data_IF_489513944643
#
_entry.id   IF_489513944643
#
_cell.length_a   1.000
_cell.length_b   1.000
_cell.length_c   1.000
_cell.angle_alpha   90.00
_cell.angle_beta   90.00
_cell.angle_gamma   90.00
#
_symmetry.space_group_name_H-M   'P 1'
#
loop_
_entity.id
_entity.type
_entity.pdbx_description
1 polymer ?
#
# COMPACT_ATOMS: atom_id res chain seq x y z
N UNK A 1 -36.27 35.05 -24.16
CA UNK A 1 -34.82 34.51 -23.80
C UNK A 1 -35.01 32.72 -23.86
N UNK A 2 -33.06 32.70 -24.84
CA UNK A 2 -32.86 31.73 -25.37
C UNK A 2 -32.27 30.43 -24.19
N UNK A 3 -32.19 30.88 -22.77
CA UNK A 3 -32.02 29.43 -22.10
C UNK A 3 -32.78 29.54 -21.33
N UNK A 4 -34.28 29.68 -21.32
CA UNK A 4 -34.82 28.67 -20.50
C UNK A 4 -35.11 27.45 -20.45
N UNK A 5 -34.94 26.54 -21.77
CA UNK A 5 -34.83 25.52 -22.00
C UNK A 5 -33.98 24.52 -21.49
N UNK A 6 -32.48 25.49 -21.08
CA UNK A 6 -31.45 24.55 -20.54
C UNK A 6 -31.43 24.45 -19.66
N UNK A 7 -32.33 25.17 -18.39
CA UNK A 7 -32.07 24.91 -16.93
C UNK A 7 -32.85 23.50 -16.39
N UNK A 8 -33.63 23.07 -17.79
CA UNK A 8 -34.71 22.26 -17.09
C UNK A 8 -33.79 20.75 -17.84
N UNK A 9 -32.68 20.40 -18.38
CA UNK A 9 -32.17 19.26 -18.42
C UNK A 9 -32.18 18.35 -17.21
N UNK A 10 -32.69 17.76 -16.70
CA UNK A 10 -32.37 16.41 -15.87
C UNK A 10 -31.19 15.88 -16.97
N UNK A 11 -29.68 15.87 -15.89
CA UNK A 11 -28.62 15.68 -16.09
C UNK A 11 -28.74 13.46 -16.04
N UNK A 12 -28.79 12.78 -16.68
CA UNK A 12 -28.77 11.44 -16.39
C UNK A 12 -27.61 11.21 -16.19
N UNK A 13 -27.58 10.49 -14.34
CA UNK A 13 -26.51 9.79 -14.10
C UNK A 13 -26.87 8.73 -13.66
N UNK A 14 -26.22 7.60 -14.75
CA UNK A 14 -26.31 6.64 -14.61
C UNK A 14 -25.43 6.02 -13.38
N UNK A 15 -25.33 5.58 -12.49
CA UNK A 15 -24.54 5.21 -11.22
C UNK A 15 -24.65 4.02 -11.40
N UNK A 16 -23.23 3.70 -11.96
CA UNK A 16 -22.65 2.63 -12.49
C UNK A 16 -22.05 1.83 -10.93
N UNK A 17 -23.06 1.08 -10.48
CA UNK A 17 -22.82 0.18 -9.32
C UNK A 17 -21.72 -0.75 -9.85
N UNK A 18 -20.39 -0.29 -8.41
CA UNK A 18 -19.07 -1.14 -9.47
C UNK A 18 -19.32 -2.71 -9.76
N UNK A 19 -19.42 -3.13 -10.50
CA UNK A 19 -19.44 -4.42 -11.37
C UNK A 19 -19.02 -5.42 -11.01
N UNK A 20 -18.14 -4.66 -10.10
CA UNK A 20 -17.05 -5.44 -8.85
C UNK A 20 -18.16 -5.75 -7.98
N UNK A 21 -18.84 -7.05 -7.68
CA UNK A 21 -19.22 -7.15 -6.67
C UNK A 21 -18.29 -6.96 -5.53
N UNK A 22 -18.09 -6.55 -4.16
CA UNK A 22 -17.95 -5.87 -3.58
C UNK A 22 -17.64 -7.25 -2.45
N UNK A 23 -16.54 -8.13 -2.36
CA UNK A 23 -16.42 -9.29 -1.75
C UNK A 23 -15.80 -10.52 -2.96
N UNK A 24 -16.27 -10.45 -3.74
CA UNK A 24 -15.48 -11.21 -5.44
C UNK A 24 -14.57 -11.02 -5.60
N UNK A 25 -13.59 -12.22 -5.49
CA UNK A 25 -11.99 -11.06 -6.10
C UNK A 25 -12.32 -10.94 -7.74
N UNK A 26 -11.43 -10.20 -8.05
CA UNK A 26 -11.68 -10.09 -9.85
C UNK A 26 -10.78 -11.38 -10.98
N UNK A 27 -10.12 -11.96 -10.07
CA UNK A 27 -10.06 -13.31 -10.88
C UNK A 27 -10.60 -14.66 -9.93
N UNK A 28 -11.35 -15.44 -10.50
CA UNK A 28 -11.71 -16.93 -9.26
C UNK A 28 -10.49 -17.51 -9.11
N UNK A 29 -9.61 -17.26 -9.59
CA UNK A 29 -8.26 -18.48 -9.38
C UNK A 29 -7.50 -17.66 -8.34
N UNK A 30 -7.73 -16.35 -7.84
CA UNK A 30 -6.81 -16.19 -7.28
C UNK A 30 -6.33 -16.82 -5.49
N UNK A 31 -8.02 -16.76 -5.02
CA UNK A 31 -7.92 -16.94 -3.99
C UNK A 31 -7.60 -18.13 -3.36
N UNK A 32 -7.75 -19.20 -4.53
CA UNK A 32 -7.13 -20.52 -4.71
C UNK A 32 -5.29 -21.01 -4.81
N UNK A 33 -4.47 -19.59 -5.50
CA UNK A 33 -2.97 -19.31 -6.25
C UNK A 33 -2.89 -18.69 -4.49
N UNK A 34 -3.28 -18.02 -3.95
CA UNK A 34 -2.93 -17.80 -2.58
C UNK A 34 -2.80 -18.63 -1.52
N UNK A 35 -3.86 -19.74 -1.92
CA UNK A 35 -4.23 -20.58 -0.66
C UNK A 35 -2.69 -21.93 -0.92
N UNK A 36 -2.65 -21.75 -2.34
CA UNK A 36 -1.71 -22.87 -2.91
C UNK A 36 0.13 -21.73 -2.75
N UNK A 37 -0.22 -20.92 -2.83
CA UNK A 37 1.26 -19.71 -2.35
C UNK A 37 1.82 -21.05 -1.50
N UNK A 38 2.93 -21.33 -1.15
CA UNK A 38 3.74 -21.92 -0.58
C UNK A 38 3.90 -20.58 0.62
N UNK A 39 3.83 -20.85 2.00
CA UNK A 39 3.46 -20.17 3.13
C UNK A 39 4.98 -19.29 3.35
N UNK A 40 4.73 -18.38 4.12
CA UNK A 40 6.27 -17.80 3.88
C UNK A 40 7.59 -19.03 3.93
N UNK A 41 8.25 -18.34 2.88
CA UNK A 41 9.26 -19.18 3.11
C UNK A 41 10.17 -19.35 3.93
N UNK A 42 10.53 -20.80 4.71
CA UNK A 42 11.48 -21.10 5.50
C UNK A 42 12.79 -20.13 5.10
N UNK A 43 13.12 -19.72 5.61
CA UNK A 43 14.71 -18.66 5.64
C UNK A 43 15.71 -19.50 5.99
N UNK A 44 16.66 -20.19 5.15
CA UNK A 44 17.46 -20.97 5.27
C UNK A 44 18.20 -20.91 6.47
N UNK A 45 18.36 -21.89 7.69
CA UNK A 45 18.93 -21.17 8.87
C UNK A 45 20.43 -20.47 9.33
N UNK A 46 21.09 -20.35 8.28
CA UNK A 46 22.63 -19.35 8.17
C UNK A 46 21.86 -18.23 7.87
N UNK A 47 20.97 -17.75 6.66
CA UNK A 47 20.51 -16.60 6.45
C UNK A 47 19.50 -15.93 7.62
N UNK A 48 19.08 -17.07 7.99
CA UNK A 48 18.16 -16.11 9.03
C UNK A 48 18.85 -15.94 10.82
N UNK A 49 20.04 -16.20 10.48
CA UNK A 49 21.58 -16.08 11.56
C UNK A 49 22.19 -14.83 11.21
N UNK A 50 22.38 -14.72 10.07
CA UNK A 50 22.65 -13.53 9.69
C UNK A 50 22.36 -12.23 9.68
N UNK A 51 20.44 -12.46 9.38
CA UNK A 51 19.64 -11.35 9.12
C UNK A 51 19.56 -10.88 10.38
N UNK A 52 19.44 -11.81 11.72
CA UNK A 52 19.41 -11.63 13.41
C UNK A 52 20.82 -10.38 13.49
N UNK A 53 22.05 -11.26 13.59
CA UNK A 53 23.57 -10.30 13.62
C UNK A 53 23.36 -8.81 13.22
N UNK A 54 23.02 -9.34 11.83
CA UNK A 54 23.04 -7.32 11.51
C UNK A 54 21.97 -6.85 12.14
N UNK A 55 20.73 -7.25 12.35
CA UNK A 55 19.73 -6.51 13.11
C UNK A 55 20.25 -6.05 14.53
N UNK A 56 20.89 -6.68 15.55
CA UNK A 56 21.83 -6.61 16.14
C UNK A 56 22.69 -5.38 16.01
N UNK A 57 23.47 -5.92 15.34
CA UNK A 57 24.49 -4.42 14.95
C UNK A 57 24.23 -3.42 14.66
N UNK A 58 22.85 -3.21 13.89
CA UNK A 58 22.66 -2.39 13.49
C UNK A 58 21.68 -1.35 15.03
N UNK A 59 21.29 -2.12 15.63
CA UNK A 59 20.79 -1.39 17.07
C UNK A 59 21.99 -1.03 17.66
N UNK A 60 23.19 -1.17 17.57
CA UNK A 60 24.01 -1.22 18.55
C UNK A 60 24.38 -0.18 18.26
N UNK A 61 24.73 0.26 16.54
CA UNK A 61 25.26 1.51 15.35
C UNK A 61 24.35 2.67 16.05
N UNK A 62 22.86 2.33 15.93
CA UNK A 62 22.17 3.43 15.94
C UNK A 62 21.49 3.58 17.59
N UNK A 63 22.79 3.06 18.52
CA UNK A 63 22.45 3.14 19.45
C UNK A 63 21.50 4.31 20.11
N UNK A 64 20.33 3.99 21.26
CA UNK A 64 19.63 4.80 21.92
C UNK A 64 19.28 6.27 21.68
N UNK A 65 19.37 6.81 20.51
CA UNK A 65 19.06 8.17 20.19
C UNK A 65 17.77 8.50 20.65
N UNK A 66 17.24 8.82 21.74
CA UNK A 66 16.53 9.76 22.79
C UNK A 66 16.83 11.10 22.31
N UNK A 67 16.57 11.36 20.96
CA UNK A 67 17.14 12.99 20.43
C UNK A 67 17.60 13.12 19.45
N UNK A 68 17.06 12.55 18.13
CA UNK A 68 17.23 12.85 16.38
C UNK A 68 15.92 13.59 16.57
N UNK A 69 15.61 15.05 17.00
CA UNK A 69 14.91 15.70 16.33
C UNK A 69 15.13 15.85 14.72
N UNK A 70 13.57 16.02 14.17
CA UNK A 70 14.21 15.66 12.75
C UNK A 70 14.57 17.04 11.79
N UNK A 71 16.26 16.74 11.45
CA UNK A 71 16.50 17.57 10.82
C UNK A 71 15.36 18.07 9.78
N UNK A 72 14.79 19.10 10.10
CA UNK A 72 14.07 19.95 8.96
C UNK A 72 14.56 19.78 7.15
N UNK A 73 14.68 19.49 6.55
CA UNK A 73 15.33 19.48 5.00
C UNK A 73 14.28 20.61 4.77
N UNK A 74 15.06 21.52 4.77
CA UNK A 74 14.93 23.73 3.71
C UNK A 74 14.81 22.77 2.85
N UNK A 75 14.05 23.48 2.22
CA UNK A 75 13.66 23.69 0.70
C UNK A 75 15.31 23.85 -0.28
N UNK A 76 15.90 22.90 -0.32
CA UNK A 76 16.90 23.09 -1.82
C UNK A 76 16.20 24.03 -2.56
N UNK A 77 16.69 25.15 -2.55
CA UNK A 77 17.00 26.21 -3.65
C UNK A 77 17.39 25.97 -5.31
N UNK A 78 17.04 25.65 -6.52
CA UNK A 78 17.29 25.86 -7.39
C UNK A 78 18.24 24.81 -8.19
#
# INVERSE_FOLDING_TARGET
>A
MANKQLATRQKMRIRVEPSQNFGKPRNPIAALAKARAAGPHDKNRSTAERQAAKKLIDKKLDGDDEGKEPYQIGPRNR
#
